data_IF_258165449290
#
_entry.id   IF_258165449290
#
_cell.length_a   1.000
_cell.length_b   1.000
_cell.length_c   1.000
_cell.angle_alpha   90.00
_cell.angle_beta   90.00
_cell.angle_gamma   90.00
#
_symmetry.space_group_name_H-M   'P 1'
#
loop_
_entity.id
_entity.type
_entity.pdbx_description
1 polymer ?
#
# COMPACT_ATOMS: atom_id res chain seq x y z
N UNK A 1 0.58 -14.98 -9.00
CA UNK A 1 -0.80 -15.66 -9.38
C UNK A 1 -1.59 -14.62 -9.84
N UNK A 2 -2.43 -13.96 -9.41
CA UNK A 2 -3.22 -12.95 -10.22
C UNK A 2 -2.65 -12.01 -11.34
N UNK A 3 -1.78 -11.86 -11.11
CA UNK A 3 -0.95 -11.08 -11.83
C UNK A 3 -0.56 -11.87 -13.16
N UNK A 4 0.21 -12.69 -12.96
CA UNK A 4 0.01 -13.70 -14.74
C UNK A 4 -1.26 -13.91 -14.98
N UNK A 5 -2.29 -14.43 -14.29
CA UNK A 5 -3.50 -14.52 -15.08
C UNK A 5 -4.16 -14.35 -16.12
N UNK A 6 -3.92 -12.25 -14.98
CA UNK A 6 -4.48 -11.62 -15.80
C UNK A 6 -3.66 -11.02 -17.73
N UNK A 7 -2.34 -11.56 -17.23
CA UNK A 7 -1.47 -11.35 -18.23
C UNK A 7 -1.90 -11.96 -19.76
N UNK A 8 -1.94 -13.48 -18.67
CA UNK A 8 -2.02 -14.21 -19.83
C UNK A 8 -3.61 -14.67 -20.57
N UNK A 9 -4.97 -14.63 -20.11
CA UNK A 9 -6.22 -14.24 -20.24
C UNK A 9 -6.61 -12.92 -20.56
N UNK A 10 -6.22 -11.61 -20.11
CA UNK A 10 -6.45 -10.58 -20.07
C UNK A 10 -7.73 -9.94 -19.27
N UNK A 11 -8.06 -8.64 -18.92
CA UNK A 11 -9.10 -8.19 -17.94
C UNK A 11 -10.47 -8.39 -18.30
N UNK A 12 -10.50 -8.83 -19.67
CA UNK A 12 -12.31 -9.18 -19.96
C UNK A 12 -12.39 -10.19 -20.57
N UNK A 13 -12.72 -11.00 -20.95
CA UNK A 13 -13.35 -12.20 -21.39
C UNK A 13 -14.77 -12.20 -22.29
N UNK A 14 -15.10 -12.90 -23.85
CA UNK A 14 -16.27 -12.89 -24.27
C UNK A 14 -16.76 -14.75 -23.77
N UNK A 15 -18.12 -14.16 -23.85
CA UNK A 15 -18.95 -15.35 -23.53
C UNK A 15 -19.58 -15.16 -24.75
N UNK A 16 -20.10 -16.54 -25.41
CA UNK A 16 -21.44 -16.54 -26.39
C UNK A 16 -22.24 -16.91 -25.72
N UNK A 17 -23.42 -16.31 -26.08
CA UNK A 17 -24.96 -16.41 -25.29
C UNK A 17 -25.83 -16.78 -26.45
N UNK A 18 -27.01 -17.27 -25.86
CA UNK A 18 -28.10 -18.05 -27.14
C UNK A 18 -28.70 -16.20 -27.71
N UNK A 19 -28.59 -15.23 -27.13
CA UNK A 19 -28.79 -13.67 -27.44
C UNK A 19 -27.42 -12.96 -27.93
N UNK A 20 -26.33 -13.71 -28.11
CA UNK A 20 -25.36 -13.22 -29.09
C UNK A 20 -23.72 -13.02 -28.09
N UNK A 21 -22.75 -12.30 -28.09
CA UNK A 21 -21.67 -12.29 -27.58
C UNK A 21 -21.85 -11.08 -26.36
N UNK A 22 -21.26 -11.50 -25.17
CA UNK A 22 -21.24 -10.74 -23.93
C UNK A 22 -19.64 -10.88 -23.32
N UNK A 23 -19.20 -9.55 -22.60
CA UNK A 23 -18.07 -9.49 -22.62
C UNK A 23 -18.23 -9.25 -21.03
N UNK A 24 -17.16 -10.11 -20.70
CA UNK A 24 -17.77 -10.19 -18.78
C UNK A 24 -16.11 -9.45 -18.28
N UNK A 25 -16.01 -9.16 -17.03
CA UNK A 25 -14.65 -8.70 -16.55
C UNK A 25 -13.84 -10.20 -15.54
N UNK A 26 -13.00 -10.09 -15.99
CA UNK A 26 -12.38 -11.02 -15.56
C UNK A 26 -11.94 -10.84 -13.73
N UNK A 27 -12.26 -12.24 -12.86
CA UNK A 27 -12.32 -11.62 -11.48
C UNK A 27 -11.10 -11.87 -10.60
N UNK A 28 -10.07 -12.36 -11.51
CA UNK A 28 -8.50 -11.99 -10.95
C UNK A 28 -8.36 -10.56 -10.72
N UNK A 29 -8.98 -9.85 -11.84
CA UNK A 29 -8.83 -8.04 -11.92
C UNK A 29 -9.01 -7.47 -10.60
N UNK A 30 -10.49 -7.97 -10.09
CA UNK A 30 -11.02 -7.67 -8.63
C UNK A 30 -10.02 -8.27 -7.48
N UNK A 31 -9.80 -9.11 -7.58
CA UNK A 31 -9.39 -9.70 -6.33
C UNK A 31 -8.05 -9.32 -5.99
N UNK A 32 -7.00 -8.91 -7.29
CA UNK A 32 -5.85 -8.39 -7.22
C UNK A 32 -5.86 -7.08 -6.97
N UNK A 33 -6.61 -5.79 -7.50
CA UNK A 33 -7.16 -4.56 -6.61
C UNK A 33 -7.65 -4.56 -5.61
N UNK A 34 -8.57 -5.60 -4.92
CA UNK A 34 -8.61 -5.70 -3.65
C UNK A 34 -7.78 -6.57 -2.73
N UNK A 35 -6.46 -6.87 -3.16
CA UNK A 35 -5.54 -7.62 -2.72
C UNK A 35 -4.33 -5.98 -2.23
N UNK A 36 -4.12 -5.50 -3.36
CA UNK A 36 -3.61 -4.30 -3.25
C UNK A 36 -4.00 -3.26 -2.46
N UNK A 37 -5.36 -2.81 -2.51
CA UNK A 37 -6.26 -2.07 -1.45
C UNK A 37 -5.72 -2.30 0.24
N UNK A 38 -5.67 -3.96 0.42
CA UNK A 38 -5.64 -4.16 1.81
C UNK A 38 -4.10 -4.10 2.12
N UNK A 39 -3.19 -4.27 1.06
CA UNK A 39 -1.95 -4.47 1.46
C UNK A 39 -1.19 -2.84 1.87
N UNK A 40 -2.35 -1.82 1.15
CA UNK A 40 -1.99 -0.28 0.93
C UNK A 40 -2.34 -0.11 2.46
N UNK A 41 -3.42 -0.62 3.34
CA UNK A 41 -4.24 -0.37 4.66
C UNK A 41 -3.38 -0.84 5.55
N UNK A 42 -3.03 -2.00 5.48
CA UNK A 42 -1.31 -2.49 6.33
C UNK A 42 -0.40 -2.06 6.44
N UNK A 43 -0.16 -1.19 4.97
CA UNK A 43 1.30 -0.40 4.92
C UNK A 43 1.10 0.89 6.28
N UNK A 44 0.22 1.09 6.10
CA UNK A 44 -0.44 2.45 6.64
C UNK A 44 -0.40 2.11 8.41
N UNK A 45 -1.21 1.27 8.97
CA UNK A 45 -1.53 0.67 9.92
C UNK A 45 -0.30 0.61 10.86
N UNK A 46 0.88 -0.39 10.19
CA UNK A 46 2.31 -0.80 10.45
C UNK A 46 3.36 0.89 10.40
N UNK A 47 2.80 1.68 10.11
CA UNK A 47 3.46 2.57 10.42
C UNK A 47 4.80 2.85 9.18
N UNK A 48 4.16 1.92 8.18
CA UNK A 48 5.62 1.58 6.85
C UNK A 48 5.38 2.79 5.73
N UNK A 49 4.48 3.57 6.38
CA UNK A 49 4.63 4.91 5.34
C UNK A 49 5.02 6.05 5.67
N UNK A 50 5.57 6.92 5.20
CA UNK A 50 6.18 7.97 5.20
C UNK A 50 5.66 9.10 6.27
N UNK A 51 4.42 9.17 6.21
CA UNK A 51 3.35 9.93 6.85
C UNK A 51 3.36 9.41 8.32
N UNK A 52 3.16 7.92 8.85
CA UNK A 52 3.38 7.60 10.05
C UNK A 52 4.64 7.39 10.63
N UNK A 53 6.00 7.46 10.23
CA UNK A 53 7.03 8.31 10.86
C UNK A 53 6.99 9.62 11.35
N UNK A 54 6.84 10.06 11.24
CA UNK A 54 6.68 11.91 11.04
C UNK A 54 6.28 12.24 12.68
N UNK A 55 5.50 11.15 13.20
CA UNK A 55 4.44 11.51 14.57
C UNK A 55 5.75 11.15 15.58
N UNK A 56 7.21 11.46 14.99
CA UNK A 56 8.23 12.02 16.46
C UNK A 56 7.97 13.31 16.43
N UNK A 57 7.52 14.87 16.86
CA UNK A 57 7.88 15.78 17.09
C UNK A 57 9.38 15.88 17.99
N UNK A 58 10.36 15.72 17.81
CA UNK A 58 11.49 15.99 18.68
C UNK A 58 10.75 17.71 19.01
N UNK A 59 9.47 18.04 19.67
CA UNK A 59 9.61 19.01 20.24
C UNK A 59 10.96 19.28 20.52
N UNK A 60 11.70 20.57 20.02
CA UNK A 60 13.05 20.31 20.62
C UNK A 60 12.84 21.58 22.07
N UNK A 61 13.02 20.60 23.16
CA UNK A 61 13.16 21.05 24.50
C UNK A 61 14.41 21.99 24.33
N UNK A 62 14.18 22.94 25.14
CA UNK A 62 15.27 24.13 25.54
C UNK A 62 16.95 23.73 25.63
N UNK A 63 17.72 24.24 24.63
CA UNK A 63 18.94 23.60 24.43
C UNK A 63 19.40 23.44 26.33
N UNK A 64 19.31 21.89 26.75
CA UNK A 64 20.12 21.88 27.79
C UNK A 64 21.08 21.94 27.87
N UNK A 65 21.94 22.54 28.53
CA UNK A 65 23.48 22.60 28.46
C UNK A 65 23.66 21.18 28.45
N UNK A 66 24.90 21.03 27.68
CA UNK A 66 25.33 19.66 27.82
C UNK A 66 25.88 19.02 29.37
N UNK A 67 25.37 17.88 29.95
CA UNK A 67 26.00 17.73 31.06
C UNK A 67 27.38 17.48 31.58
N UNK A 68 27.91 16.75 30.08
CA UNK A 68 29.55 17.53 29.97
C UNK A 68 30.28 18.16 29.57
N UNK A 69 29.61 19.35 29.66
CA UNK A 69 30.42 20.68 29.55
C UNK A 69 31.21 21.20 31.03
N UNK A 70 30.29 20.50 31.63
CA UNK A 70 30.87 21.12 33.35
C UNK A 70 32.23 20.19 33.66
N UNK A 71 32.36 19.54 32.77
CA UNK A 71 33.76 18.66 33.09
C UNK A 71 34.66 18.52 31.96
N UNK A 72 34.30 19.48 30.96
CA UNK A 72 35.64 19.59 29.71
C UNK A 72 35.68 20.78 29.40
N UNK A 73 35.15 21.91 30.17
CA UNK A 73 35.03 23.10 29.50
C UNK A 73 36.61 23.70 28.66
#
# INVERSE_FOLDING_TARGET
QLRLTIADEGRTYTVQTEGGFLIKANPAVAMLADADRRFKSYLVEFGLTPAARTKVKVDGGEEKEDPLNQFFG
#
